data_IF_286511146543
#
_entry.id   IF_286511146543
#
_cell.length_a   1.000
_cell.length_b   1.000
_cell.length_c   1.000
_cell.angle_alpha   90.00
_cell.angle_beta   90.00
_cell.angle_gamma   90.00
#
_symmetry.space_group_name_H-M   'P 1'
#
loop_
_entity.id
_entity.type
_entity.pdbx_description
1 polymer ?
#
# COMPACT_ATOMS: atom_id res chain seq x y z
N UNK A 1 10.28 -21.55 -11.70
CA UNK A 1 8.89 -21.44 -11.15
C UNK A 1 9.18 -20.60 -10.18
N UNK A 2 9.05 -19.38 -10.40
CA UNK A 2 8.85 -18.16 -9.57
C UNK A 2 7.60 -17.08 -9.83
N UNK A 3 7.47 -17.24 -10.89
CA UNK A 3 6.97 -16.16 -12.12
C UNK A 3 5.11 -16.40 -11.48
N UNK A 4 4.58 -18.13 -10.93
CA UNK A 4 3.50 -17.95 -10.75
C UNK A 4 2.52 -17.20 -9.47
N UNK A 5 3.60 -16.95 -8.77
CA UNK A 5 2.46 -15.99 -7.47
C UNK A 5 2.91 -14.90 -7.60
N UNK A 6 2.65 -13.78 -8.67
CA UNK A 6 2.40 -12.35 -9.04
C UNK A 6 1.00 -12.79 -8.16
N UNK A 7 0.45 -12.26 -6.99
CA UNK A 7 -0.93 -12.03 -6.71
C UNK A 7 -1.93 -11.89 -7.59
N UNK A 8 -2.88 -12.33 -8.00
CA UNK A 8 -3.82 -12.00 -8.94
C UNK A 8 -3.90 -10.44 -9.24
N UNK A 9 -4.37 -9.97 -8.07
CA UNK A 9 -4.27 -8.58 -7.67
C UNK A 9 -3.36 -7.83 -8.71
N UNK A 10 -2.19 -8.26 -8.44
CA UNK A 10 -0.72 -7.21 -8.87
C UNK A 10 -0.94 -7.22 -10.14
N UNK A 11 -0.96 -7.84 -11.00
CA UNK A 11 -1.34 -8.48 -12.82
C UNK A 11 -2.53 -7.67 -12.74
N UNK A 12 -3.40 -7.56 -12.40
CA UNK A 12 -4.71 -6.91 -12.30
C UNK A 12 -4.33 -5.07 -12.47
N UNK A 13 -3.41 -4.83 -11.58
CA UNK A 13 -3.38 -3.67 -11.40
C UNK A 13 -2.21 -3.19 -12.62
N UNK A 14 -1.18 -3.69 -12.62
CA UNK A 14 -0.36 -3.50 -13.74
C UNK A 14 -0.89 -3.14 -15.51
N UNK A 15 -2.00 -4.26 -15.42
CA UNK A 15 -2.62 -4.56 -16.75
C UNK A 15 -3.53 -2.68 -17.06
N UNK A 16 -4.13 -2.45 -16.24
CA UNK A 16 -5.11 -1.08 -15.91
C UNK A 16 -3.50 -0.40 -15.80
N UNK A 17 -2.63 0.26 -16.03
CA UNK A 17 -1.69 1.22 -16.28
C UNK A 17 -1.47 1.95 -14.99
N UNK A 18 -1.42 0.72 -13.67
CA UNK A 18 -0.83 1.51 -12.06
C UNK A 18 0.72 0.69 -12.29
N UNK A 19 1.62 1.46 -11.60
CA UNK A 19 2.59 0.50 -11.01
C UNK A 19 2.60 0.73 -9.59
N UNK A 20 3.11 -0.58 -9.32
CA UNK A 20 2.65 -1.23 -7.90
C UNK A 20 4.07 -1.14 -7.07
N UNK A 21 4.31 -0.64 -6.15
CA UNK A 21 5.21 -1.42 -5.02
C UNK A 21 4.87 -1.83 -3.53
N UNK A 22 5.02 -3.24 -3.47
CA UNK A 22 4.83 -3.86 -1.88
C UNK A 22 6.40 -3.86 -1.01
N UNK A 23 5.57 -3.24 0.02
CA UNK A 23 6.33 -3.03 1.04
C UNK A 23 5.63 -3.79 2.00
N UNK A 24 6.35 -5.48 2.30
CA UNK A 24 6.09 -6.10 3.56
C UNK A 24 7.01 -5.52 4.81
N UNK A 25 5.87 -4.93 5.72
CA UNK A 25 6.35 -4.68 7.36
C UNK A 25 5.78 -5.10 8.46
N UNK A 26 5.72 -5.39 9.82
CA UNK A 26 4.96 -5.56 10.90
C UNK A 26 6.02 -5.33 12.03
N UNK A 27 5.36 -5.08 13.18
CA UNK A 27 5.99 -4.30 14.21
C UNK A 27 7.10 -5.39 14.64
N UNK A 28 7.09 -6.45 14.92
CA UNK A 28 8.04 -7.35 14.99
C UNK A 28 9.11 -8.26 13.70
N UNK A 29 8.84 -7.55 12.23
CA UNK A 29 9.44 -8.00 11.53
C UNK A 29 11.19 -7.92 11.91
N UNK A 30 11.96 -9.01 11.44
CA UNK A 30 13.26 -9.23 10.85
C UNK A 30 13.51 -8.10 9.45
N UNK A 31 13.11 -7.83 9.19
CA UNK A 31 12.46 -7.33 7.58
C UNK A 31 11.53 -6.49 7.23
N UNK A 32 12.26 -5.71 6.54
CA UNK A 32 11.29 -4.34 6.67
C UNK A 32 11.44 -3.63 7.64
N UNK A 33 11.28 -2.18 7.61
CA UNK A 33 11.47 -1.65 9.13
C UNK A 33 10.78 0.12 9.11
N UNK A 34 10.42 0.31 9.36
CA UNK A 34 9.76 1.67 9.64
C UNK A 34 10.85 2.41 9.13
N UNK A 35 12.35 2.42 9.04
CA UNK A 35 12.78 3.33 8.37
C UNK A 35 12.98 3.04 7.64
N UNK A 36 13.38 2.05 6.79
CA UNK A 36 12.74 1.34 5.24
C UNK A 36 11.74 1.79 4.46
N UNK A 37 10.88 1.64 5.23
CA UNK A 37 9.65 2.45 4.24
C UNK A 37 8.89 3.89 4.37
N UNK A 38 10.03 4.58 5.39
CA UNK A 38 9.87 5.97 5.60
C UNK A 38 10.88 6.56 4.19
N UNK A 39 12.22 5.71 4.08
CA UNK A 39 13.29 5.83 2.89
C UNK A 39 12.30 5.23 1.76
N UNK A 40 11.80 4.74 1.16
CA UNK A 40 10.61 4.11 0.26
C UNK A 40 10.27 5.56 -0.29
N UNK A 41 9.46 5.84 1.10
CA UNK A 41 8.64 7.54 0.62
C UNK A 41 9.09 8.57 0.00
N UNK A 42 10.24 8.81 0.29
CA UNK A 42 11.42 9.78 -0.04
C UNK A 42 11.48 9.68 -1.28
N UNK A 43 11.71 8.40 -1.86
CA UNK A 43 12.55 7.95 -2.64
C UNK A 43 11.99 8.76 -4.31
N UNK A 44 10.57 8.78 -4.16
CA UNK A 44 9.88 9.04 -5.34
C UNK A 44 8.39 9.87 -4.84
N UNK A 45 7.35 9.95 -6.00
CA UNK A 45 6.42 10.65 -5.32
C UNK A 45 5.59 9.44 -5.81
N UNK A 46 4.41 9.35 -4.47
CA UNK A 46 3.86 8.43 -4.63
C UNK A 46 2.04 8.63 -5.00
N UNK A 47 1.40 8.29 -5.95
CA UNK A 47 -0.36 8.84 -5.72
C UNK A 47 -1.07 8.22 -4.75
N UNK A 48 -1.12 7.21 -4.35
CA UNK A 48 -1.85 6.30 -3.75
C UNK A 48 -0.71 5.50 -2.88
N UNK A 49 -1.10 5.19 -1.28
CA UNK A 49 -0.93 4.02 -0.10
C UNK A 49 -1.98 3.44 0.21
N UNK A 50 -1.32 2.75 0.29
CA UNK A 50 -2.55 1.03 0.86
C UNK A 50 -2.08 0.28 1.64
N UNK A 51 -2.50 0.58 2.96
CA UNK A 51 -2.55 -0.07 4.33
C UNK A 51 -2.86 -1.87 4.03
N UNK A 52 -2.60 -2.27 4.36
CA UNK A 52 -3.07 -3.88 4.11
C UNK A 52 -3.61 -4.47 5.21
N UNK A 53 -5.18 -5.07 4.26
CA UNK A 53 -6.07 -5.65 5.12
C UNK A 53 -5.67 -6.11 7.22
N UNK A 54 -5.03 -6.27 6.85
CA UNK A 54 -4.64 -7.39 8.26
C UNK A 54 -3.91 -6.11 9.06
N UNK A 55 -3.56 -5.43 9.02
CA UNK A 55 -3.03 -4.15 9.69
C UNK A 55 -4.44 -3.07 10.22
N UNK A 56 -5.60 -3.04 9.23
CA UNK A 56 -6.27 -2.13 9.52
C UNK A 56 -7.74 -2.57 10.48
N UNK A 57 -7.64 -4.00 9.99
CA UNK A 57 -9.12 -4.74 11.03
C UNK A 57 -8.27 -5.29 12.22
N UNK A 58 -7.76 -5.64 12.29
CA UNK A 58 -6.80 -5.86 13.84
C UNK A 58 -6.46 -4.78 14.90
N UNK A 59 -7.46 -5.16 15.61
CA UNK A 59 -7.49 -4.46 16.70
C UNK A 59 -6.23 -4.11 17.87
N UNK A 60 -5.16 -5.14 17.55
CA UNK A 60 -4.25 -4.82 17.89
C UNK A 60 -2.70 -4.07 17.53
N UNK A 61 -3.07 -3.66 16.24
CA UNK A 61 -2.86 -2.79 15.35
C UNK A 61 -2.76 -1.67 15.69
N UNK A 62 -3.97 -1.35 15.88
CA UNK A 62 -4.68 0.04 16.26
C UNK A 62 -3.50 1.62 16.10
N UNK A 63 -2.33 1.13 17.06
CA UNK A 63 -1.00 2.21 17.00
C UNK A 63 -0.19 2.18 16.03
N UNK A 64 -0.12 1.16 15.89
CA UNK A 64 1.03 0.70 14.68
C UNK A 64 0.15 1.42 13.51
N UNK A 65 -1.21 0.95 13.04
CA UNK A 65 -1.72 1.97 11.90
C UNK A 65 -2.23 3.16 12.20
N UNK A 66 -2.17 4.14 13.12
CA UNK A 66 -1.93 5.32 12.85
C UNK A 66 -0.42 5.89 13.28
N UNK A 67 0.67 5.09 13.53
CA UNK A 67 2.02 5.62 13.15
C UNK A 67 2.30 5.34 11.67
N UNK A 68 1.50 4.42 10.94
CA UNK A 68 2.25 4.27 9.32
C UNK A 68 1.14 5.71 8.71
N UNK A 69 -0.01 6.09 9.31
CA UNK A 69 -0.95 6.99 8.78
C UNK A 69 -0.24 8.16 8.67
N UNK A 70 0.60 9.00 10.01
CA UNK A 70 0.99 9.88 10.15
C UNK A 70 2.41 9.50 9.42
N UNK A 71 3.08 8.68 9.47
CA UNK A 71 4.36 8.37 8.53
C UNK A 71 4.22 8.63 7.04
N UNK A 72 3.35 8.00 6.77
CA UNK A 72 2.60 8.95 5.23
C UNK A 72 2.13 10.46 5.13
N UNK A 73 1.17 10.80 6.05
CA UNK A 73 1.28 12.02 6.15
C UNK A 73 2.06 13.17 5.92
N UNK A 74 3.80 12.63 6.40
CA UNK A 74 4.53 13.55 6.99
C UNK A 74 5.81 13.61 5.71
N UNK A 75 5.84 11.86 5.27
CA UNK A 75 7.11 12.21 3.91
C UNK A 75 6.22 11.99 2.75
N UNK A 76 4.94 11.54 2.82
CA UNK A 76 4.16 11.54 1.53
C UNK A 76 3.12 12.58 1.44
N UNK A 77 2.79 13.54 1.51
CA UNK A 77 1.68 14.82 2.09
C UNK A 77 1.18 14.39 1.00
N UNK A 78 1.03 14.33 -0.24
CA UNK A 78 0.55 14.31 -1.68
C UNK A 78 -0.59 12.84 -1.93
N UNK A 79 0.11 11.86 -1.43
CA UNK A 79 -0.59 10.38 -1.25
C UNK A 79 -1.54 10.52 -0.99
N UNK A 80 -2.59 9.48 -1.81
CA UNK A 80 -4.29 9.78 -0.53
C UNK A 80 -4.06 8.14 -0.93
N UNK A 81 -4.64 7.89 1.01
CA UNK A 81 -4.84 6.72 1.04
C UNK A 81 -6.63 6.12 0.67
N UNK A 82 -5.89 4.60 0.11
CA UNK A 82 -6.88 3.69 -0.11
C UNK A 82 -6.79 2.28 0.80
N UNK A 83 -8.00 2.09 0.67
CA UNK A 83 -8.02 0.72 1.75
C UNK A 83 -9.42 0.10 0.61
N UNK A 84 -9.04 -1.30 0.87
CA UNK A 84 -9.83 -2.27 0.06
C UNK A 84 -10.40 -3.14 0.90
N UNK A 85 -11.22 -4.03 1.08
CA UNK A 85 -11.88 -4.85 1.92
C UNK A 85 -11.55 -6.68 1.90
N UNK A 86 -11.31 -6.81 0.79
CA UNK A 86 -10.22 -7.90 0.11
C UNK A 86 -9.06 -7.70 -1.00
N UNK A 87 -8.17 -8.66 -0.96
CA UNK A 87 -7.11 -8.77 -2.20
C UNK A 87 -7.62 -8.35 -3.54
N UNK A 88 -9.08 -8.82 -3.69
CA UNK A 88 -9.57 -8.71 -5.23
C UNK A 88 -10.09 -7.22 -5.39
N UNK A 89 -10.77 -5.78 -4.44
CA UNK A 89 -10.75 -4.76 -4.51
C UNK A 89 -9.84 -3.83 -4.50
N UNK A 90 -8.62 -4.10 -4.63
CA UNK A 90 -7.66 -3.32 -4.51
C UNK A 90 -7.68 -2.19 -5.64
N UNK A 91 -7.70 -2.94 -7.37
CA UNK A 91 -7.91 -1.79 -7.56
C UNK A 91 -9.43 -0.82 -8.30
N UNK A 92 -10.38 -1.80 -7.63
CA UNK A 92 -11.81 -0.58 -7.32
C UNK A 92 -11.27 0.65 -6.15
N UNK A 93 -10.51 0.22 -5.16
CA UNK A 93 -9.99 1.01 -4.34
C UNK A 93 -9.04 2.15 -4.85
N UNK A 94 -8.22 1.62 -5.47
CA UNK A 94 -7.20 2.69 -6.41
C UNK A 94 -8.51 3.73 -7.62
N UNK A 95 -8.98 3.13 -8.13
CA UNK A 95 -9.88 4.03 -9.16
C UNK A 95 -10.67 4.78 -8.53
N UNK A 96 -11.44 4.70 -7.15
CA UNK A 96 -11.99 5.70 -6.55
C UNK A 96 -11.25 7.03 -6.48
N UNK A 97 -9.96 7.01 -6.57
CA UNK A 97 -9.33 8.20 -5.96
C UNK A 97 -8.30 8.53 -7.63
N UNK A 98 -8.12 7.73 -8.23
CA UNK A 98 -7.54 7.82 -9.85
C UNK A 98 -8.50 7.40 -10.87
N UNK A 99 -10.08 8.01 -11.35
CA UNK A 99 -10.62 6.94 -12.24
C UNK A 99 -10.16 7.26 -13.55
N UNK A 100 -9.85 6.55 -14.69
CA UNK A 100 -9.88 6.33 -15.47
C UNK A 100 -10.09 7.17 -16.88
N UNK A 101 -9.44 7.91 -17.25
CA UNK A 101 -9.52 9.07 -18.00
C UNK A 101 -10.77 8.59 -18.93
N UNK A 102 -11.89 9.47 -18.97
CA UNK A 102 -12.93 9.37 -20.00
C UNK A 102 -12.92 9.95 -21.59
#
# INVERSE_FOLDING_TARGET
MFDEMVPKGERAITANGFDITTYGMAPDSATGTLAGFIEKLKTEEWDEVFIGHGVKTDPRMTVWFEELINVVREHSPKSKFVFNETDQDTLVAMKRVFPPSS
#
